data_IF_780526211746
#
_entry.id   IF_780526211746
#
_cell.length_a   1.000
_cell.length_b   1.000
_cell.length_c   1.000
_cell.angle_alpha   90.00
_cell.angle_beta   90.00
_cell.angle_gamma   90.00
#
_symmetry.space_group_name_H-M   'P 1'
#
loop_
_entity.id
_entity.type
_entity.pdbx_description
1 polymer ?
#
# COMPACT_ATOMS: atom_id res chain seq x y z
N UNK A 1 19.29 18.53 -11.60
CA UNK A 1 19.20 17.66 -10.03
C UNK A 1 18.32 16.50 -10.61
N UNK A 2 18.98 15.46 -9.86
CA UNK A 2 18.33 14.34 -10.64
C UNK A 2 17.21 13.93 -9.74
N UNK A 3 15.97 13.43 -10.12
CA UNK A 3 15.14 13.36 -9.71
C UNK A 3 14.94 12.02 -8.54
N UNK A 4 14.44 11.62 -7.67
CA UNK A 4 14.09 10.72 -7.10
C UNK A 4 13.42 9.43 -7.73
N UNK A 5 14.02 8.08 -7.38
CA UNK A 5 14.03 7.00 -8.27
C UNK A 5 12.44 6.55 -7.42
N UNK A 6 11.43 6.70 -7.53
CA UNK A 6 10.37 5.74 -7.23
C UNK A 6 9.76 4.18 -7.50
N UNK A 7 8.90 3.34 -6.89
CA UNK A 7 8.25 2.39 -7.53
C UNK A 7 7.28 2.16 -6.80
N UNK A 8 6.09 1.79 -7.58
CA UNK A 8 4.80 1.83 -7.45
C UNK A 8 4.95 0.39 -7.07
N UNK A 9 4.01 0.01 -5.91
CA UNK A 9 3.25 -1.04 -5.65
C UNK A 9 1.41 -0.79 -6.08
N UNK A 10 1.23 -1.19 -7.24
CA UNK A 10 -0.05 -0.75 -7.64
C UNK A 10 -1.12 -1.86 -7.47
N UNK A 11 -2.22 -1.58 -6.54
CA UNK A 11 -3.19 -2.01 -6.13
C UNK A 11 -4.35 -1.93 -6.96
N UNK A 12 -5.72 -2.51 -7.23
CA UNK A 12 -6.88 -1.68 -7.69
C UNK A 12 -7.93 -2.43 -6.30
N UNK A 13 -8.39 -1.75 -6.28
CA UNK A 13 -9.74 -1.67 -5.18
C UNK A 13 -11.02 -1.76 -5.52
N UNK A 14 -11.83 -2.31 -5.86
CA UNK A 14 -13.29 -2.78 -6.19
C UNK A 14 -14.51 -1.81 -5.62
N UNK A 15 -15.25 -2.11 -6.24
CA UNK A 15 -16.46 -0.99 -5.62
C UNK A 15 -16.78 -1.88 -3.81
N UNK A 16 -16.72 -3.49 -4.28
CA UNK A 16 -17.05 -3.78 -3.17
C UNK A 16 -16.00 -4.15 -1.49
N UNK A 17 -14.95 -3.15 -1.94
CA UNK A 17 -14.02 -3.04 -1.28
C UNK A 17 -12.90 -4.86 -1.09
N UNK A 18 -12.43 -4.72 -2.10
CA UNK A 18 -11.40 -5.68 -2.15
C UNK A 18 -10.41 -5.36 -2.66
N UNK A 19 -9.43 -5.61 -2.11
CA UNK A 19 -7.98 -5.24 -3.10
C UNK A 19 -7.05 -6.34 -3.68
N UNK A 20 -6.69 -6.25 -4.41
CA UNK A 20 -5.99 -6.94 -5.47
C UNK A 20 -4.41 -6.21 -6.35
N UNK A 21 -3.34 -7.11 -6.33
CA UNK A 21 -2.42 -6.59 -7.25
C UNK A 21 -2.93 -6.57 -8.53
N UNK A 22 -2.57 -4.92 -9.05
CA UNK A 22 -3.17 -4.53 -10.46
C UNK A 22 -2.04 -5.02 -11.40
N UNK A 23 -0.75 -4.63 -11.35
CA UNK A 23 0.34 -4.84 -12.02
C UNK A 23 1.21 -6.16 -11.21
N UNK A 24 1.30 -7.10 -11.49
CA UNK A 24 2.09 -8.31 -11.27
C UNK A 24 3.62 -7.91 -10.78
N UNK A 25 3.70 -7.61 -12.10
CA UNK A 25 5.60 -6.83 -12.19
C UNK A 25 5.75 -6.11 -11.41
N UNK A 26 4.98 -5.37 -10.74
CA UNK A 26 5.65 -4.60 -9.92
C UNK A 26 5.67 -4.86 -8.49
N UNK A 27 5.34 -5.69 -8.47
CA UNK A 27 5.89 -7.07 -6.71
C UNK A 27 7.13 -8.05 -7.13
N UNK A 28 7.38 -8.37 -8.49
CA UNK A 28 8.48 -9.00 -8.73
C UNK A 28 10.08 -8.16 -8.25
N UNK A 29 10.94 -8.53 -7.92
CA UNK A 29 12.33 -8.24 -7.66
C UNK A 29 12.46 -7.58 -6.92
N UNK A 30 11.38 -6.94 -5.78
CA UNK A 30 11.47 -6.23 -4.47
C UNK A 30 12.86 -6.44 -3.90
N UNK A 31 13.57 -5.76 -2.91
CA UNK A 31 14.84 -6.09 -2.59
C UNK A 31 14.65 -5.43 -1.16
N UNK A 32 14.54 -6.17 0.04
CA UNK A 32 14.10 -5.14 1.19
C UNK A 32 15.70 -4.30 1.93
N UNK A 33 15.21 -3.19 2.42
CA UNK A 33 15.86 -2.11 2.93
C UNK A 33 16.08 -0.89 2.20
N UNK A 34 15.52 -1.08 1.50
CA UNK A 34 15.10 0.57 0.14
C UNK A 34 14.56 1.38 1.26
N UNK A 35 14.90 2.48 1.23
CA UNK A 35 14.39 3.42 2.01
C UNK A 35 14.16 4.96 0.83
N UNK A 36 13.03 5.47 0.92
CA UNK A 36 11.94 6.57 0.37
C UNK A 36 11.97 6.36 -0.78
N UNK A 37 11.92 4.73 -1.07
CA UNK A 37 12.34 4.32 -2.64
C UNK A 37 10.75 3.94 -2.81
N UNK A 38 9.90 2.55 -2.23
CA UNK A 38 8.87 2.37 -2.90
C UNK A 38 7.37 3.10 -1.93
N UNK A 39 6.24 3.51 -3.11
CA UNK A 39 5.22 4.16 -2.65
C UNK A 39 4.57 2.56 -3.04
N UNK A 40 3.07 2.91 -2.11
CA UNK A 40 1.99 2.34 -2.93
C UNK A 40 1.11 3.43 -3.63
N UNK A 41 0.00 2.76 -5.01
CA UNK A 41 -0.44 3.20 -5.26
C UNK A 41 -1.92 2.31 -5.41
N UNK A 42 -3.12 3.18 -5.12
CA UNK A 42 -4.32 2.41 -5.38
C UNK A 42 -5.31 3.03 -6.28
N UNK A 43 -5.61 1.92 -7.20
CA UNK A 43 -6.43 2.58 -8.86
C UNK A 43 -7.93 2.12 -7.72
N UNK A 44 -8.90 3.37 -7.60
CA UNK A 44 -10.18 3.31 -7.30
C UNK A 44 -10.80 3.99 -8.02
N UNK A 45 -12.12 3.23 -8.28
CA UNK A 45 -13.23 4.30 -9.10
C UNK A 45 -14.03 4.76 -8.13
N UNK A 46 -15.10 5.46 -8.56
CA UNK A 46 -15.83 6.88 -8.47
C UNK A 46 -16.09 6.38 -6.51
N UNK A 47 -16.50 4.75 -6.64
CA UNK A 47 -17.51 4.49 -5.32
C UNK A 47 -17.04 5.28 -3.79
N UNK A 48 -15.51 5.23 -3.78
CA UNK A 48 -14.82 6.05 -2.67
C UNK A 48 -14.02 7.08 -2.90
N UNK A 49 -14.81 7.91 -3.93
CA UNK A 49 -14.24 9.34 -4.25
C UNK A 49 -14.31 10.09 -2.97
N UNK A 50 -15.29 10.15 -1.80
CA UNK A 50 -15.35 10.84 -0.88
C UNK A 50 -14.87 10.40 0.95
N UNK A 51 -14.36 8.99 0.52
CA UNK A 51 -13.78 8.38 1.39
C UNK A 51 -12.56 9.13 1.88
N UNK A 52 -12.28 9.18 3.40
CA UNK A 52 -10.90 9.51 3.98
C UNK A 52 -10.21 7.74 3.65
N UNK A 53 -9.43 7.59 3.05
CA UNK A 53 -8.51 6.51 2.76
C UNK A 53 -6.92 6.40 3.52
N UNK A 54 -6.79 5.23 4.31
CA UNK A 54 -5.38 5.23 4.40
C UNK A 54 -4.87 3.55 4.07
N UNK A 55 -3.56 3.14 4.43
CA UNK A 55 -3.56 2.40 3.97
C UNK A 55 -2.70 1.84 5.32
N UNK A 56 -2.55 0.76 5.99
CA UNK A 56 -2.02 0.23 6.86
C UNK A 56 -1.45 -1.43 6.42
N UNK A 57 -0.29 -1.08 6.92
CA UNK A 57 1.29 -2.17 6.97
C UNK A 57 1.16 -2.84 7.87
N UNK A 58 1.36 -4.12 8.16
CA UNK A 58 1.53 -5.12 8.95
C UNK A 58 2.85 -5.99 9.22
N UNK A 59 3.67 -5.57 9.76
CA UNK A 59 4.37 -5.97 9.94
C UNK A 59 4.58 -7.22 11.39
N UNK A 60 4.42 -8.35 11.08
CA UNK A 60 4.74 -9.21 12.53
C UNK A 60 3.23 -8.58 13.02
N UNK A 61 3.19 -8.26 14.41
CA UNK A 61 2.37 -7.80 14.94
C UNK A 61 1.95 -6.45 14.99
N UNK A 62 3.14 -5.02 14.20
CA UNK A 62 3.31 -3.91 14.52
C UNK A 62 2.31 -3.42 12.85
N UNK A 63 1.68 -2.61 13.57
CA UNK A 63 1.01 -1.95 11.92
C UNK A 63 0.98 -0.66 12.02
N UNK A 64 1.26 -0.13 11.37
CA UNK A 64 1.73 1.09 10.40
C UNK A 64 0.82 2.22 9.09
N UNK A 65 -0.15 2.38 9.94
CA UNK A 65 -1.27 3.48 9.34
C UNK A 65 -0.36 4.61 8.53
N UNK A 66 -0.48 4.41 7.20
CA UNK A 66 -0.32 5.80 6.71
C UNK A 66 -1.73 6.31 5.43
N UNK A 67 -1.59 7.60 5.66
CA UNK A 67 -3.00 8.01 4.81
C UNK A 67 -2.80 8.36 3.19
N UNK A 68 -3.85 7.78 2.16
CA UNK A 68 -3.40 7.81 1.12
C UNK A 68 -3.97 9.66 0.75
N UNK A 69 -2.91 9.96 0.24
CA UNK A 69 -2.87 11.33 -0.67
C UNK A 69 -2.90 11.10 -1.88
N UNK A 70 -4.25 11.43 -2.44
CA UNK A 70 -4.13 11.47 -4.24
C UNK A 70 -4.34 9.83 -4.30
N UNK A 71 -4.47 9.11 -3.29
CA UNK A 71 -4.41 7.65 -3.41
C UNK A 71 -3.16 7.02 -3.75
N UNK A 72 -2.10 7.88 -3.19
CA UNK A 72 -0.72 7.00 -3.04
C UNK A 72 0.04 7.27 -1.74
N UNK A 73 0.30 6.16 -1.52
CA UNK A 73 0.89 6.50 0.43
C UNK A 73 2.49 5.97 0.32
N UNK A 74 3.38 6.44 0.94
CA UNK A 74 4.39 6.17 1.45
C UNK A 74 4.67 4.65 1.92
N UNK A 75 5.90 3.80 1.73
CA UNK A 75 5.97 2.24 2.61
C UNK A 75 7.22 3.33 3.86
N UNK A 76 6.86 3.13 4.82
CA UNK A 76 7.83 3.43 6.08
C UNK A 76 8.97 2.85 5.59
N UNK A 77 9.92 3.13 6.69
CA UNK A 77 11.40 2.46 6.55
C UNK A 77 11.50 1.42 6.76
N UNK A 78 10.78 1.05 8.02
CA UNK A 78 9.98 -0.14 8.79
C UNK A 78 9.50 -1.32 8.09
N UNK A 79 8.62 -1.01 7.49
CA UNK A 79 8.24 -1.91 6.34
C UNK A 79 9.11 -2.16 5.26
N UNK A 80 9.58 -1.69 4.71
CA UNK A 80 10.60 -1.71 3.93
C UNK A 80 12.13 -2.29 3.97
N UNK A 81 12.34 -2.71 5.12
CA UNK A 81 13.42 -3.21 5.61
C UNK A 81 12.78 -4.67 5.61
N UNK A 82 11.60 -5.07 5.79
CA UNK A 82 10.86 -6.10 6.17
C UNK A 82 11.18 -6.69 4.70
N UNK A 83 11.27 -8.71 4.92
CA UNK A 83 11.11 -9.49 3.93
C UNK A 83 9.73 -9.70 3.74
N UNK A 84 8.91 -9.60 4.32
CA UNK A 84 7.41 -9.71 4.49
C UNK A 84 6.69 -9.02 5.00
N UNK A 85 5.50 -8.32 4.41
CA UNK A 85 4.32 -7.45 5.11
C UNK A 85 3.28 -7.37 4.38
N UNK A 86 2.18 -7.21 5.07
CA UNK A 86 0.71 -7.13 4.69
C UNK A 86 0.06 -5.64 4.02
N UNK A 87 -0.48 -5.47 3.10
CA UNK A 87 -1.01 -4.13 2.72
C UNK A 87 -2.63 -4.40 3.18
N UNK A 88 -3.27 -3.59 3.44
CA UNK A 88 -4.76 -3.40 3.75
C UNK A 88 -4.85 -2.04 3.57
N UNK A 89 -6.20 -1.66 3.39
CA UNK A 89 -6.95 -0.50 2.62
C UNK A 89 -7.73 -0.39 3.86
N UNK A 90 -7.78 1.16 4.65
CA UNK A 90 -9.03 1.56 5.72
C UNK A 90 -9.68 2.98 4.63
N UNK A 91 -11.06 2.39 4.55
CA UNK A 91 -12.07 3.94 4.24
C UNK A 91 -12.68 4.10 5.32
N UNK A 92 -12.90 5.54 5.27
CA UNK A 92 -13.63 5.55 6.26
C UNK A 92 -14.66 7.39 5.60
N UNK A 93 -15.64 7.40 6.50
CA UNK A 93 -16.86 7.91 5.90
C UNK A 93 -17.74 8.30 7.01
N UNK A 94 -17.66 9.58 7.76
CA UNK A 94 -18.41 9.51 9.11
C UNK A 94 -18.38 8.74 9.99
N UNK A 95 -19.48 7.63 9.83
CA UNK A 95 -19.51 6.63 11.40
C UNK A 95 -18.88 5.54 10.48
N UNK A 96 -18.60 5.24 9.37
CA UNK A 96 -18.81 4.00 8.36
C UNK A 96 -17.09 3.45 8.54
N UNK A 97 -16.53 2.95 8.40
CA UNK A 97 -15.39 2.25 8.63
C UNK A 97 -15.69 0.64 8.20
N UNK A 98 -14.76 0.96 6.83
CA UNK A 98 -13.99 -0.27 5.84
C UNK A 98 -12.96 -0.89 5.96
N UNK A 99 -12.53 -2.04 6.04
CA UNK A 99 -11.33 -2.53 6.38
C UNK A 99 -11.86 -3.42 4.46
N UNK A 100 -10.31 -3.51 3.89
CA UNK A 100 -9.99 -4.08 2.87
C UNK A 100 -9.75 -5.60 3.24
N UNK A 101 -9.84 -6.60 2.79
CA UNK A 101 -8.72 -7.95 2.88
C UNK A 101 -7.24 -7.41 2.77
N UNK A 102 -6.13 -8.24 3.14
CA UNK A 102 -4.83 -7.93 3.21
C UNK A 102 -4.64 -8.87 1.95
N UNK A 103 -2.75 -8.15 1.33
CA UNK A 103 -2.44 -8.87 0.37
C UNK A 103 -0.99 -8.40 0.38
N UNK A 104 -0.46 -9.89 0.84
CA UNK A 104 0.70 -9.98 0.94
C UNK A 104 1.96 -9.76 0.08
N UNK A 105 3.01 -8.90 0.71
CA UNK A 105 3.71 -8.40 -0.16
C UNK A 105 5.40 -8.99 0.33
N UNK A 106 6.40 -9.39 -0.62
CA UNK A 106 7.25 -10.37 -0.24
C UNK A 106 8.34 -9.70 -1.17
N UNK A 107 10.05 -9.70 -0.04
CA UNK A 107 10.79 -8.85 -0.29
C UNK A 107 11.90 -9.85 -0.56
N UNK A 108 12.90 -9.76 -1.30
CA UNK A 108 14.38 -10.81 -1.25
C UNK A 108 15.06 -10.30 0.06
N UNK A 109 16.00 -10.76 0.66
CA UNK A 109 16.83 -10.18 1.61
C UNK A 109 18.51 -9.71 0.61
N UNK A 110 18.78 -8.95 1.15
CA UNK A 110 20.33 -8.54 0.60
C UNK A 110 21.31 -9.41 0.97
#
# INVERSE_FOLDING_TARGET
MAEKLVRYLTFRLSDEAVLAKDIPLDFKRLIAGSKGYLKVKVLAGDSFSDYAAAVVYTVGEKEYPVPLKNWIAEVPNAVAASKHFTVRVVLQKGTQRIFTNGIEVYQSGT
#
